data_IF_514899703825
#
_entry.id   IF_514899703825
#
_cell.length_a   1.000
_cell.length_b   1.000
_cell.length_c   1.000
_cell.angle_alpha   90.00
_cell.angle_beta   90.00
_cell.angle_gamma   90.00
#
_symmetry.space_group_name_H-M   'P 1'
#
loop_
_entity.id
_entity.type
_entity.pdbx_description
1 polymer ?
#
# COMPACT_ATOMS: atom_id res chain seq x y z
N UNK A 1 13.52 -41.43 -47.73
CA UNK A 1 12.48 -41.86 -48.62
C UNK A 1 10.93 -41.26 -48.11
N UNK A 2 10.39 -40.99 -49.33
CA UNK A 2 8.41 -40.74 -49.10
C UNK A 2 8.20 -41.92 -48.55
N UNK A 3 6.43 -41.61 -48.02
CA UNK A 3 5.43 -42.58 -48.17
C UNK A 3 4.82 -43.45 -49.40
N UNK A 4 4.06 -44.18 -49.05
CA UNK A 4 2.21 -44.28 -48.70
C UNK A 4 2.15 -45.86 -47.88
N UNK A 5 0.89 -45.55 -47.13
CA UNK A 5 -0.25 -46.41 -46.32
C UNK A 5 -1.17 -47.00 -47.54
N UNK A 6 -1.77 -48.48 -47.53
CA UNK A 6 -3.16 -48.24 -46.24
C UNK A 6 -3.02 -49.58 -45.85
N UNK A 7 -4.32 -50.36 -45.05
CA UNK A 7 -5.81 -50.30 -44.60
C UNK A 7 -6.26 -50.36 -43.55
N UNK A 8 -7.18 -49.67 -42.87
CA UNK A 8 -8.52 -49.83 -43.22
C UNK A 8 -9.25 -51.32 -42.75
N UNK A 9 -9.57 -52.00 -41.76
CA UNK A 9 -10.73 -51.86 -40.69
C UNK A 9 -11.84 -52.85 -41.60
N UNK A 10 -12.99 -53.22 -40.91
CA UNK A 10 -13.71 -52.16 -39.90
C UNK A 10 -14.31 -52.85 -38.46
N UNK A 11 -15.29 -52.53 -37.65
CA UNK A 11 -16.50 -52.99 -37.03
C UNK A 11 -16.02 -53.22 -35.51
N UNK A 12 -16.12 -51.63 -34.92
CA UNK A 12 -17.37 -51.00 -34.43
C UNK A 12 -18.05 -51.80 -33.36
N UNK A 13 -18.19 -51.15 -32.39
CA UNK A 13 -19.40 -51.33 -30.84
C UNK A 13 -19.77 -50.32 -30.52
N UNK A 14 -20.27 -49.00 -30.73
CA UNK A 14 -21.00 -48.11 -29.99
C UNK A 14 -20.49 -47.43 -28.85
N UNK A 15 -20.10 -46.03 -29.15
CA UNK A 15 -19.90 -44.93 -28.42
C UNK A 15 -20.99 -44.09 -28.97
N UNK A 16 -22.32 -44.20 -28.22
CA UNK A 16 -22.71 -42.65 -27.78
C UNK A 16 -22.80 -41.79 -27.15
N UNK A 17 -22.17 -40.72 -27.53
CA UNK A 17 -22.17 -39.30 -27.30
C UNK A 17 -22.90 -38.96 -26.23
N UNK A 18 -22.67 -38.33 -24.74
CA UNK A 18 -23.56 -37.97 -23.78
C UNK A 18 -22.88 -36.75 -23.24
N UNK A 19 -23.41 -35.55 -24.13
CA UNK A 19 -22.68 -34.03 -23.35
C UNK A 19 -22.69 -34.34 -22.00
N UNK A 20 -20.92 -33.60 -21.51
CA UNK A 20 -21.11 -32.97 -20.78
C UNK A 20 -22.05 -31.41 -20.29
N UNK A 21 -22.83 -31.93 -19.47
CA UNK A 21 -23.72 -30.76 -19.40
C UNK A 21 -23.42 -29.25 -19.29
N UNK A 22 -24.30 -28.16 -19.98
CA UNK A 22 -23.62 -26.84 -19.78
C UNK A 22 -24.17 -26.49 -18.72
N UNK A 23 -23.33 -26.32 -17.42
CA UNK A 23 -23.40 -25.46 -16.27
C UNK A 23 -23.50 -23.90 -17.00
N UNK A 24 -24.42 -23.74 -17.38
CA UNK A 24 -24.58 -22.13 -16.45
C UNK A 24 -24.11 -21.83 -15.59
N UNK A 25 -23.15 -21.58 -14.79
CA UNK A 25 -22.92 -20.41 -13.51
C UNK A 25 -23.66 -19.17 -14.11
N UNK A 26 -24.22 -18.84 -13.63
CA UNK A 26 -24.94 -17.95 -13.87
C UNK A 26 -23.86 -16.78 -13.22
N UNK A 27 -23.32 -15.51 -14.91
CA UNK A 27 -22.84 -14.39 -14.00
C UNK A 27 -23.57 -14.16 -13.45
N UNK A 28 -23.30 -14.14 -11.48
CA UNK A 28 -24.33 -13.12 -10.76
C UNK A 28 -23.45 -12.19 -10.80
N UNK A 29 -24.35 -10.35 -11.97
CA UNK A 29 -23.98 -9.83 -12.42
C UNK A 29 -23.70 -9.15 -10.73
N UNK A 30 -22.75 -8.99 -10.06
CA UNK A 30 -22.76 -7.79 -8.65
C UNK A 30 -22.73 -6.44 -8.75
N UNK A 31 -23.95 -6.18 -8.80
CA UNK A 31 -24.38 -5.08 -8.89
C UNK A 31 -24.24 -4.54 -7.48
N UNK A 32 -23.37 -4.74 -6.75
CA UNK A 32 -22.57 -4.30 -5.00
C UNK A 32 -22.89 -2.79 -5.63
N UNK A 33 -23.10 -1.98 -5.18
CA UNK A 33 -22.83 -0.86 -5.98
C UNK A 33 -21.73 -0.08 -5.83
N UNK A 34 -21.21 -0.05 -7.02
CA UNK A 34 -19.48 0.90 -7.07
C UNK A 34 -19.44 1.75 -6.18
N UNK A 35 -18.95 1.86 -4.79
CA UNK A 35 -18.54 2.46 -3.89
C UNK A 35 -18.08 3.89 -4.44
N UNK A 36 -18.73 4.89 -4.38
CA UNK A 36 -18.39 6.31 -4.72
C UNK A 36 -17.21 6.15 -4.13
N UNK A 37 -15.70 6.28 -4.28
CA UNK A 37 -14.72 6.47 -3.74
C UNK A 37 -14.60 8.46 -3.62
N UNK A 38 -14.97 8.57 -2.37
CA UNK A 38 -15.27 10.27 -1.93
C UNK A 38 -13.49 10.34 -1.14
N UNK A 39 -13.15 9.35 -1.70
CA UNK A 39 -11.37 9.57 -0.91
C UNK A 39 -10.08 9.14 -1.85
N UNK A 40 -9.64 9.58 -1.97
CA UNK A 40 -8.03 9.50 -3.15
C UNK A 40 -6.76 9.18 -2.21
N UNK A 41 -5.82 8.72 -2.76
CA UNK A 41 -4.40 8.13 -2.05
C UNK A 41 -3.31 9.22 -2.94
N UNK A 42 -2.63 9.96 -2.27
CA UNK A 42 -1.73 10.53 -2.27
C UNK A 42 -0.26 10.11 -2.05
N UNK A 43 0.33 9.34 -2.53
CA UNK A 43 1.56 8.49 -2.10
C UNK A 43 2.82 9.35 -2.21
N UNK A 44 3.23 9.95 -1.41
CA UNK A 44 4.48 11.09 -1.62
C UNK A 44 6.30 10.53 -1.72
N UNK A 45 6.73 11.78 -2.54
CA UNK A 45 7.65 11.47 -3.51
C UNK A 45 8.91 11.24 -2.71
N UNK A 46 9.65 9.43 -2.88
CA UNK A 46 10.62 9.34 -1.93
C UNK A 46 10.53 8.99 -0.58
N UNK A 47 11.24 8.47 -0.07
CA UNK A 47 11.59 7.84 1.35
C UNK A 47 11.80 8.91 2.33
N UNK A 48 11.17 8.73 3.33
CA UNK A 48 11.75 9.61 4.79
C UNK A 48 12.93 8.51 5.42
N UNK A 49 14.05 9.01 5.91
CA UNK A 49 14.96 8.98 6.51
C UNK A 49 15.66 9.20 7.91
N UNK A 50 16.05 8.51 8.71
CA UNK A 50 15.43 9.29 9.80
C UNK A 50 16.37 8.32 11.20
N UNK A 51 17.80 8.89 11.24
CA UNK A 51 18.73 8.09 12.07
C UNK A 51 18.40 8.47 13.84
N UNK A 52 18.55 7.63 14.14
CA UNK A 52 18.43 7.05 15.62
C UNK A 52 19.78 7.72 16.05
N UNK A 53 20.08 8.32 17.11
CA UNK A 53 21.00 8.56 17.85
C UNK A 53 21.31 8.06 19.21
N UNK A 54 22.17 7.33 19.87
CA UNK A 54 22.77 7.36 21.44
C UNK A 54 24.11 7.58 21.41
N UNK A 55 24.25 8.56 22.52
CA UNK A 55 25.25 8.65 23.34
C UNK A 55 26.21 9.61 21.85
N UNK A 56 25.61 10.34 21.19
CA UNK A 56 26.22 11.15 20.13
C UNK A 56 26.65 10.62 18.63
N UNK A 57 26.50 8.80 18.57
CA UNK A 57 26.63 8.29 17.43
C UNK A 57 25.07 7.42 17.14
N UNK A 58 25.54 7.60 15.57
CA UNK A 58 23.96 6.47 15.14
C UNK A 58 23.92 5.10 15.19
N UNK A 59 23.28 4.72 16.18
CA UNK A 59 22.88 3.95 16.76
C UNK A 59 21.69 2.94 15.70
N UNK A 60 20.93 3.39 14.98
CA UNK A 60 20.21 2.97 13.91
C UNK A 60 19.44 3.46 12.50
N UNK A 61 19.10 3.32 11.44
CA UNK A 61 18.56 4.16 10.45
C UNK A 61 17.23 3.75 10.65
N UNK A 62 15.96 4.89 10.17
CA UNK A 62 15.00 4.02 10.00
C UNK A 62 14.39 4.62 8.78
N UNK A 63 13.49 3.81 7.72
CA UNK A 63 13.16 4.44 6.29
C UNK A 63 11.93 4.32 6.57
N UNK A 64 11.38 4.74 5.33
CA UNK A 64 9.14 5.09 5.78
C UNK A 64 9.35 5.49 4.39
N UNK A 65 8.07 4.98 4.15
CA UNK A 65 7.10 4.74 3.06
C UNK A 65 5.77 5.44 3.76
N UNK A 66 5.43 6.80 2.63
CA UNK A 66 4.29 7.42 3.50
C UNK A 66 3.37 7.41 2.22
N UNK A 67 2.06 7.22 2.13
CA UNK A 67 0.68 7.31 1.34
C UNK A 67 -0.14 8.60 2.75
N UNK A 68 -0.97 9.55 1.75
CA UNK A 68 -2.21 9.97 2.45
C UNK A 68 -3.07 9.16 1.73
N UNK A 69 -4.19 9.50 2.94
CA UNK A 69 -5.89 9.56 2.83
C UNK A 69 -6.32 10.63 2.49
N UNK A 70 -7.04 11.26 0.91
CA UNK A 70 -7.26 12.65 1.44
C UNK A 70 -8.71 13.09 0.38
N UNK A 71 -9.17 13.32 0.47
CA UNK A 71 -10.58 14.08 -0.30
C UNK A 71 -10.82 13.77 -1.58
N UNK A 72 -11.21 13.51 -2.18
CA UNK A 72 -11.44 13.36 -3.52
C UNK A 72 -11.41 15.19 -4.85
N UNK A 73 -10.01 15.16 -5.45
CA UNK A 73 -9.58 16.25 -6.07
C UNK A 73 -8.51 17.23 -5.45
N UNK A 74 -8.20 16.34 -3.45
CA UNK A 74 -7.65 17.06 -3.12
C UNK A 74 -5.72 17.24 -3.88
N UNK A 75 -5.46 15.88 -4.53
CA UNK A 75 -3.90 15.35 -4.67
C UNK A 75 -3.26 16.64 -5.37
N UNK A 76 -3.39 17.37 -6.11
CA UNK A 76 -3.01 18.39 -6.97
C UNK A 76 -2.40 19.42 -5.39
N UNK A 77 -3.52 20.06 -4.86
CA UNK A 77 -3.52 20.71 -3.35
C UNK A 77 -1.83 20.24 -2.66
N UNK A 78 -2.25 18.67 -2.06
CA UNK A 78 -1.21 18.07 -1.69
C UNK A 78 0.35 18.13 -2.31
N UNK A 79 0.62 18.20 -3.16
CA UNK A 79 2.01 18.10 -4.22
C UNK A 79 2.73 19.67 -4.30
N UNK A 80 1.40 20.59 -4.73
CA UNK A 80 1.39 22.15 -4.27
C UNK A 80 2.38 22.48 -3.24
N UNK A 81 2.21 22.14 -1.82
CA UNK A 81 3.20 22.49 -0.73
C UNK A 81 3.53 20.88 0.07
N UNK A 82 3.74 19.65 -1.02
CA UNK A 82 4.72 18.74 -1.21
C UNK A 82 5.88 19.15 -0.19
N UNK A 83 7.18 19.95 -0.42
CA UNK A 83 8.04 20.48 0.07
C UNK A 83 7.81 20.90 1.82
N UNK A 84 6.93 21.32 2.05
CA UNK A 84 6.66 21.93 3.52
C UNK A 84 5.88 20.85 4.42
N UNK A 85 5.05 19.82 3.16
CA UNK A 85 4.76 18.57 4.31
C UNK A 85 6.27 17.76 4.53
N UNK A 86 6.84 17.57 3.69
CA UNK A 86 7.79 16.59 3.82
C UNK A 86 8.81 17.30 5.23
N UNK A 87 9.08 18.34 5.17
CA UNK A 87 9.45 18.96 5.97
C UNK A 87 9.08 19.00 7.90
N UNK A 88 7.79 19.04 7.55
CA UNK A 88 7.06 19.06 8.76
C UNK A 88 6.78 17.59 9.18
N UNK A 89 6.96 16.81 8.50
CA UNK A 89 6.75 14.92 8.18
C UNK A 89 8.19 14.75 9.48
N UNK A 90 8.97 14.89 8.74
CA UNK A 90 10.45 14.73 9.07
C UNK A 90 10.65 15.29 10.55
N UNK A 91 10.28 16.54 11.01
CA UNK A 91 10.00 17.49 12.31
C UNK A 91 9.73 16.44 13.55
N UNK A 92 8.57 16.13 12.76
CA UNK A 92 7.58 15.07 13.44
C UNK A 92 8.38 13.65 13.72
N UNK A 93 8.67 13.03 13.14
CA UNK A 93 9.67 11.79 12.88
C UNK A 93 10.72 12.07 14.01
N UNK A 94 11.57 13.25 13.50
CA UNK A 94 12.54 13.13 14.26
C UNK A 94 12.34 13.55 15.89
N UNK A 95 11.25 14.14 15.99
CA UNK A 95 10.77 14.12 17.87
C UNK A 95 9.89 12.71 18.17
N UNK A 96 9.85 11.80 17.49
CA UNK A 96 9.55 10.74 17.73
C UNK A 96 10.35 9.13 17.83
N UNK A 97 11.31 10.04 17.15
CA UNK A 97 13.09 9.09 17.90
C UNK A 97 13.71 9.43 18.89
N UNK A 98 13.37 10.99 19.15
CA UNK A 98 14.20 11.50 20.10
C UNK A 98 13.06 11.17 22.09
N UNK A 99 12.32 10.22 21.71
CA UNK A 99 10.99 10.22 22.83
C UNK A 99 11.53 8.72 22.96
N UNK A 100 12.63 7.93 21.97
CA UNK A 100 12.59 6.56 22.23
C UNK A 100 11.63 5.43 20.97
N UNK A 101 10.43 6.22 20.26
CA UNK A 101 9.73 5.84 19.48
C UNK A 101 10.30 4.77 18.95
N UNK A 102 11.02 5.08 18.27
CA UNK A 102 11.76 4.10 17.03
C UNK A 102 12.51 3.11 18.13
N UNK A 103 12.86 2.81 19.27
CA UNK A 103 13.69 1.95 20.07
C UNK A 103 12.75 0.63 20.51
N UNK A 104 13.58 -0.33 20.58
CA UNK A 104 13.30 -1.40 21.03
C UNK A 104 11.80 -1.88 20.29
N UNK A 105 11.00 -2.75 20.61
CA UNK A 105 9.79 -3.52 19.70
C UNK A 105 9.18 -1.83 19.17
N UNK A 106 9.38 -1.08 17.96
CA UNK A 106 9.42 0.01 17.42
C UNK A 106 7.93 0.15 16.64
N UNK A 107 7.52 -1.11 16.34
CA UNK A 107 6.76 -1.34 15.42
C UNK A 107 5.30 -1.60 16.42
N UNK A 108 5.24 -1.69 18.02
CA UNK A 108 4.13 -1.98 18.96
C UNK A 108 2.99 -0.92 18.62
N UNK A 109 1.97 -1.34 18.76
CA UNK A 109 0.34 -0.56 18.43
C UNK A 109 0.70 0.91 19.20
N UNK A 110 0.61 0.53 20.11
CA UNK A 110 1.15 2.06 20.74
C UNK A 110 1.96 2.71 20.47
N UNK A 111 2.81 2.76 20.36
CA UNK A 111 4.21 3.73 19.15
C UNK A 111 3.75 3.87 17.89
N UNK A 112 3.49 2.83 17.40
CA UNK A 112 2.47 3.29 16.07
C UNK A 112 1.47 3.86 15.93
N UNK A 113 0.16 4.24 16.92
CA UNK A 113 -0.27 5.01 17.07
C UNK A 113 0.00 6.47 17.37
N UNK A 114 1.04 6.58 18.25
CA UNK A 114 1.44 7.63 19.05
C UNK A 114 1.75 8.97 17.04
N UNK A 115 2.79 7.73 16.68
CA UNK A 115 3.83 8.13 15.23
C UNK A 115 2.37 8.46 14.33
N UNK A 116 1.74 7.88 14.13
CA UNK A 116 0.29 8.15 13.27
C UNK A 116 -0.13 9.77 13.65
N UNK A 117 -0.85 9.83 14.68
CA UNK A 117 -1.80 10.73 15.46
C UNK A 117 -0.69 12.17 14.92
N UNK A 118 0.45 11.87 15.19
CA UNK A 118 1.25 13.48 15.06
C UNK A 118 1.29 13.46 13.57
N UNK A 119 1.55 12.48 13.05
CA UNK A 119 1.91 12.63 11.44
C UNK A 119 0.24 13.39 11.16
N UNK A 120 -0.43 12.40 11.36
CA UNK A 120 -1.96 13.35 10.66
C UNK A 120 -2.40 14.57 11.47
N UNK A 121 -1.74 14.87 12.77
CA UNK A 121 -1.81 16.16 12.67
C UNK A 121 -1.22 17.05 11.84
N UNK A 122 -0.01 17.29 12.04
CA UNK A 122 0.88 18.08 11.38
C UNK A 122 0.76 17.75 9.79
N UNK A 123 -0.09 17.02 8.72
CA UNK A 123 -0.38 16.68 7.92
C UNK A 123 -1.91 17.72 7.68
N UNK A 124 -2.59 17.84 8.65
CA UNK A 124 -4.16 18.83 8.47
C UNK A 124 -3.44 19.97 9.12
N UNK A 125 -1.92 20.28 9.33
CA UNK A 125 -1.98 21.77 9.69
C UNK A 125 -1.14 22.74 8.57
N UNK A 126 -0.72 21.52 7.61
CA UNK A 126 -0.23 22.02 6.39
C UNK A 126 -1.13 22.08 5.27
N UNK A 127 -1.59 20.98 4.85
CA UNK A 127 -2.52 20.76 4.00
C UNK A 127 -4.31 20.95 4.56
N UNK A 128 -4.59 22.58 4.86
CA UNK A 128 -5.76 22.77 5.32
C UNK A 128 -7.35 21.98 5.19
N UNK A 129 -7.52 21.20 5.90
CA UNK A 129 -8.47 20.10 6.31
C UNK A 129 -9.03 18.66 5.49
N UNK A 130 -8.21 18.47 3.93
CA UNK A 130 -8.18 17.87 3.10
C UNK A 130 -7.61 16.35 3.26
N UNK A 131 -6.97 16.22 4.52
CA UNK A 131 -5.67 15.13 4.80
C UNK A 131 -7.23 13.98 6.00
N UNK A 132 -7.64 12.94 5.36
CA UNK A 132 -8.22 11.89 6.04
C UNK A 132 -7.35 11.31 7.38
N UNK A 133 -6.79 10.79 6.59
CA UNK A 133 -5.54 9.99 7.54
C UNK A 133 -4.40 9.49 6.71
N UNK A 134 -3.03 9.62 7.34
CA UNK A 134 -1.78 8.92 7.40
C UNK A 134 -1.10 7.48 7.19
N UNK A 135 -1.32 6.84 6.10
CA UNK A 135 -0.69 4.92 5.50
C UNK A 135 0.43 5.50 5.59
N UNK A 136 1.73 5.12 6.81
CA UNK A 136 2.50 4.45 6.60
C UNK A 136 2.47 2.71 5.87
N UNK A 137 3.22 3.25 4.23
CA UNK A 137 2.72 1.94 3.57
C UNK A 137 4.78 0.67 3.57
N UNK A 138 5.11 1.69 4.23
CA UNK A 138 6.12 0.77 4.91
C UNK A 138 7.49 1.44 5.51
N UNK A 139 8.03 0.35 6.46
CA UNK A 139 8.99 0.69 7.49
C UNK A 139 10.41 -0.27 7.59
N UNK A 140 11.35 0.47 7.55
CA UNK A 140 12.65 -0.29 8.00
C UNK A 140 13.19 0.29 9.15
N UNK A 141 13.80 -0.95 10.12
CA UNK A 141 14.87 0.00 10.82
C UNK A 141 16.10 -1.23 10.54
N UNK A 142 17.15 -0.43 10.27
CA UNK A 142 18.24 -1.07 10.47
C UNK A 142 18.86 -0.72 11.64
N UNK A 143 19.56 -1.55 12.61
CA UNK A 143 21.11 -1.15 13.39
C UNK A 143 21.95 -1.36 12.98
N UNK A 144 22.85 -0.66 13.35
CA UNK A 144 24.36 -0.64 13.02
C UNK A 144 25.46 -1.47 13.79
#
# INVERSE_FOLDING_TARGET
>A
MLKPHPAEDPLAEGYPCGDPAQQQTAEADSDAPEAVEETEFAKLNNQFVIPIVTDGLVSAMVVMSISLEIELGARSAVFAVEPKLRDAFLQAMFNHANIGGFSGNFTSGTKMRSLRSELLRVARDVVSGAVIDVLITDIVRQDT
#
